data_IF_758610355913
#
_entry.id   IF_758610355913
#
_cell.length_a   1.000
_cell.length_b   1.000
_cell.length_c   1.000
_cell.angle_alpha   90.00
_cell.angle_beta   90.00
_cell.angle_gamma   90.00
#
_symmetry.space_group_name_H-M   'P 1'
#
loop_
_entity.id
_entity.type
_entity.pdbx_description
1 polymer ?
#
# COMPACT_ATOMS: atom_id res chain seq x y z
N UNK A 1 17.45 -4.80 -16.84
CA UNK A 1 16.00 -4.25 -16.30
C UNK A 1 15.61 -4.78 -14.77
N UNK A 2 15.61 -3.46 -13.96
CA UNK A 2 15.61 -3.33 -12.71
C UNK A 2 13.55 -3.22 -12.78
N UNK A 3 12.65 -4.91 -11.91
CA UNK A 3 11.58 -4.46 -11.68
C UNK A 3 10.44 -3.53 -10.88
N UNK A 4 9.99 -3.12 -10.90
CA UNK A 4 9.15 -2.10 -10.20
C UNK A 4 8.10 -3.22 -9.59
N UNK A 5 8.19 -3.17 -8.06
CA UNK A 5 7.01 -4.22 -7.36
C UNK A 5 5.60 -2.96 -7.21
N UNK A 6 4.94 -2.68 -8.54
CA UNK A 6 3.87 -2.32 -7.89
C UNK A 6 2.90 -3.38 -7.92
N UNK A 7 1.52 -2.93 -7.20
CA UNK A 7 0.71 -3.89 -6.77
C UNK A 7 -0.83 -3.33 -7.07
N UNK A 8 -1.57 -3.66 -7.75
CA UNK A 8 -2.93 -3.36 -7.84
C UNK A 8 -4.02 -4.03 -7.72
N UNK A 9 -5.24 -3.95 -7.20
CA UNK A 9 -6.17 -4.35 -6.54
C UNK A 9 -7.84 -3.62 -7.24
N UNK A 10 -8.49 -3.88 -8.25
CA UNK A 10 -9.67 -3.83 -8.36
C UNK A 10 -9.63 -2.83 -9.52
N UNK A 11 -10.52 -2.33 -10.15
CA UNK A 11 -10.52 -1.41 -10.96
C UNK A 11 -11.15 -0.11 -10.91
N UNK A 12 -10.80 0.93 -11.25
CA UNK A 12 -11.76 2.17 -11.16
C UNK A 12 -12.80 2.22 -11.98
N UNK A 13 -14.04 2.44 -11.67
CA UNK A 13 -15.17 3.28 -12.21
C UNK A 13 -14.90 4.90 -12.78
N UNK A 14 -16.08 4.72 -13.38
CA UNK A 14 -16.28 6.62 -13.54
C UNK A 14 -16.06 7.43 -12.48
N UNK A 15 -16.78 7.30 -11.74
CA UNK A 15 -17.39 8.22 -10.29
C UNK A 15 -16.65 7.81 -9.18
N UNK A 16 -15.34 6.98 -9.37
CA UNK A 16 -14.27 6.85 -8.29
C UNK A 16 -13.86 7.99 -8.12
N UNK A 17 -13.45 8.66 -7.05
CA UNK A 17 -12.62 9.82 -6.65
C UNK A 17 -11.31 8.91 -5.84
N UNK A 18 -10.68 9.81 -5.22
CA UNK A 18 -9.47 8.97 -4.29
C UNK A 18 -9.62 9.56 -2.64
N UNK A 19 -10.08 8.34 -2.41
CA UNK A 19 -10.13 8.36 -0.88
C UNK A 19 -9.17 8.27 0.28
N UNK A 20 -8.38 7.78 -0.38
CA UNK A 20 -7.35 8.18 0.68
C UNK A 20 -5.38 7.83 -0.39
N UNK A 21 -4.60 8.50 0.15
CA UNK A 21 -2.72 8.88 -0.79
C UNK A 21 -2.26 8.54 0.77
N UNK A 22 -1.23 7.58 1.07
CA UNK A 22 -0.32 7.69 1.97
C UNK A 22 0.72 7.17 1.80
N UNK A 23 1.70 8.09 1.91
CA UNK A 23 3.06 7.56 1.01
C UNK A 23 3.98 7.00 2.61
N UNK A 24 5.05 5.91 2.26
CA UNK A 24 5.52 5.45 3.31
C UNK A 24 6.99 5.34 2.76
N UNK A 25 7.84 6.20 3.64
CA UNK A 25 9.34 5.93 3.66
C UNK A 25 10.31 5.61 4.88
N UNK A 26 10.54 4.68 4.80
CA UNK A 26 10.90 4.23 5.98
C UNK A 26 12.46 3.58 5.73
N UNK A 27 13.48 4.13 6.60
CA UNK A 27 15.00 3.55 6.14
C UNK A 27 15.01 2.10 6.73
N UNK A 28 16.17 1.59 5.74
CA UNK A 28 16.62 0.10 6.37
C UNK A 28 16.33 0.13 7.74
N UNK A 29 16.22 -1.47 8.11
CA UNK A 29 16.50 -2.16 9.36
C UNK A 29 17.73 -1.85 9.73
N UNK A 30 18.44 -1.60 11.16
CA UNK A 30 19.20 -1.77 11.73
C UNK A 30 20.18 -3.05 11.69
N UNK A 31 19.41 -3.90 11.60
CA UNK A 31 19.86 -5.68 10.96
C UNK A 31 19.49 -5.66 9.68
N UNK A 32 20.91 -6.05 9.23
CA UNK A 32 20.64 -6.90 7.94
C UNK A 32 19.53 -8.03 7.71
N UNK A 33 19.71 -8.78 8.55
CA UNK A 33 18.34 -9.68 8.79
C UNK A 33 17.20 -9.16 9.02
N UNK A 34 16.50 -8.19 9.24
CA UNK A 34 14.91 -7.68 9.72
C UNK A 34 14.66 -7.27 8.41
N UNK A 35 13.50 -7.35 8.23
CA UNK A 35 12.13 -7.25 7.51
C UNK A 35 11.73 -5.54 8.18
N UNK A 36 10.92 -4.64 7.40
CA UNK A 36 10.60 -3.51 7.96
C UNK A 36 8.92 -4.00 7.40
N UNK A 37 7.69 -3.64 8.76
CA UNK A 37 6.31 -4.39 8.36
C UNK A 37 5.72 -2.77 8.69
N UNK A 38 4.54 -2.28 7.99
CA UNK A 38 4.00 -1.26 7.75
C UNK A 38 2.46 -2.06 7.85
N UNK A 39 1.71 -1.46 8.64
CA UNK A 39 0.06 -1.70 8.19
C UNK A 39 -0.19 -0.39 7.82
N UNK A 40 -0.69 -0.10 6.45
CA UNK A 40 -1.69 1.27 6.48
C UNK A 40 -3.20 0.76 6.85
N UNK A 41 -4.06 1.58 7.38
CA UNK A 41 -5.27 1.47 7.74
C UNK A 41 -6.31 2.47 6.64
N UNK A 42 -7.47 1.97 6.64
CA UNK A 42 -8.20 3.01 5.53
C UNK A 42 -9.44 2.51 6.40
N UNK A 43 -10.76 3.41 6.66
CA UNK A 43 -10.52 4.79 7.04
C UNK A 43 -8.77 5.15 7.86
N UNK A 44 -8.69 5.90 8.12
CA UNK A 44 -8.04 6.51 9.79
C UNK A 44 -8.94 6.37 10.79
N UNK A 45 -8.31 6.07 12.10
CA UNK A 45 -9.21 6.00 12.78
C UNK A 45 -9.98 6.76 13.14
N UNK A 46 -11.25 6.63 13.59
CA UNK A 46 -12.42 7.26 13.99
C UNK A 46 -12.96 8.31 12.08
N UNK A 47 -12.54 8.41 11.14
CA UNK A 47 -13.11 8.45 10.26
C UNK A 47 -14.03 7.12 9.24
N UNK A 48 -15.38 7.86 9.18
CA UNK A 48 -15.95 6.78 8.02
C UNK A 48 -15.65 6.65 6.63
N UNK A 49 -15.89 4.99 6.77
CA UNK A 49 -15.54 4.71 5.29
C UNK A 49 -16.20 4.77 4.30
N UNK A 50 -15.50 4.62 3.21
CA UNK A 50 -16.66 5.05 1.76
C UNK A 50 -15.80 3.48 0.86
N UNK A 51 -17.37 2.99 0.08
CA UNK A 51 -16.67 1.88 -0.82
C UNK A 51 -15.63 1.88 -1.65
N UNK A 52 -14.83 0.78 -0.87
CA UNK A 52 -13.34 0.73 -1.98
C UNK A 52 -13.62 0.03 -2.98
N UNK A 53 -13.32 0.60 -4.44
CA UNK A 53 -13.47 0.04 -5.49
C UNK A 53 -12.19 -0.32 -6.37
N UNK A 54 -11.01 0.51 -5.79
CA UNK A 54 -9.68 0.08 -6.63
C UNK A 54 -8.12 0.68 -5.29
N UNK A 55 -7.29 -0.26 -5.30
CA UNK A 55 -6.05 0.09 -4.23
C UNK A 55 -5.22 -0.38 -4.88
N UNK A 56 -4.36 1.14 -5.38
CA UNK A 56 -2.80 0.91 -6.22
C UNK A 56 -1.59 0.99 -5.11
N UNK A 57 -0.91 0.27 -5.14
CA UNK A 57 0.62 0.27 -4.43
C UNK A 57 1.80 0.68 -5.50
N UNK A 58 2.05 1.62 -5.91
CA UNK A 58 3.28 2.36 -6.37
C UNK A 58 4.63 2.15 -5.54
N UNK A 59 5.61 1.62 -5.88
CA UNK A 59 6.78 1.61 -5.71
C UNK A 59 7.86 2.20 -5.98
N UNK A 60 8.01 3.27 -5.22
CA UNK A 60 8.85 4.60 -5.60
C UNK A 60 10.91 3.91 -5.25
N UNK A 61 10.65 2.49 -5.32
CA UNK A 61 12.36 1.83 -5.63
C UNK A 61 12.23 1.57 -6.94
N UNK A 62 12.87 2.41 -7.79
CA UNK A 62 13.28 1.97 -9.27
C UNK A 62 13.96 0.93 -9.43
N UNK A 63 14.84 0.31 -8.13
CA UNK A 63 15.84 -0.83 -8.46
C UNK A 63 15.40 -2.58 -8.10
N UNK A 64 14.49 -2.17 -7.62
CA UNK A 64 13.35 -3.64 -7.52
C UNK A 64 13.74 -4.08 -6.77
N UNK A 65 14.03 -3.52 -4.91
CA UNK A 65 14.31 -3.89 -4.05
C UNK A 65 13.39 -3.17 -3.34
N UNK A 66 11.99 -2.63 -3.68
CA UNK A 66 10.70 -2.99 -3.53
C UNK A 66 10.54 -4.23 -2.53
N UNK A 67 9.88 -3.83 -1.70
CA UNK A 67 8.99 -4.80 -0.72
C UNK A 67 7.71 -5.28 -1.29
N UNK A 68 6.87 -5.79 -0.34
CA UNK A 68 6.00 -6.67 -0.81
C UNK A 68 4.53 -5.76 -0.74
N UNK A 69 3.60 -5.88 -1.21
CA UNK A 69 2.17 -5.06 -0.89
C UNK A 69 1.37 -6.15 -0.90
N UNK A 70 -0.09 -6.39 0.45
CA UNK A 70 -0.85 -7.04 0.19
C UNK A 70 -2.45 -6.96 1.09
N UNK A 71 -3.21 -6.93 0.92
CA UNK A 71 -4.38 -7.37 1.60
C UNK A 71 -4.27 -8.07 2.93
N UNK A 72 -4.43 -7.17 3.98
CA UNK A 72 -4.41 -8.30 5.14
C UNK A 72 -5.62 -8.35 5.72
N UNK A 73 -6.45 -7.11 6.11
CA UNK A 73 -7.80 -7.09 5.65
C UNK A 73 -8.82 -6.30 5.00
N UNK A 74 -10.46 -6.68 4.97
CA UNK A 74 -11.16 -5.92 4.18
C UNK A 74 -10.69 -5.93 2.37
N UNK A 75 -10.69 -4.90 1.85
CA UNK A 75 -10.69 -4.41 0.69
C UNK A 75 -11.82 -4.04 -0.44
N UNK A 76 -11.65 -4.96 -1.43
CA UNK A 76 -12.41 -4.03 -2.59
C UNK A 76 -14.00 -4.68 -2.40
N UNK A 77 -15.02 -3.86 -2.60
CA UNK A 77 -16.68 -4.08 -2.18
C UNK A 77 -16.83 -3.87 -0.92
N UNK A 78 -15.73 -3.25 0.28
CA UNK A 78 -15.92 -2.99 1.46
C UNK A 78 -15.30 -1.45 2.29
N UNK A 79 -16.45 -1.09 2.78
CA UNK A 79 -15.29 0.57 3.30
C UNK A 79 -14.42 0.69 4.42
N UNK A 80 -13.74 -0.45 4.40
CA UNK A 80 -12.42 -0.47 5.27
C UNK A 80 -11.68 -1.83 4.70
N UNK A 81 -10.27 -1.70 4.77
CA UNK A 81 -9.01 -2.08 4.47
C UNK A 81 -7.79 -1.92 5.47
N UNK A 82 -7.25 -2.95 5.64
CA UNK A 82 -5.49 -3.15 5.95
C UNK A 82 -4.38 -3.32 5.23
N UNK A 83 -3.91 -2.77 4.43
CA UNK A 83 -2.51 -2.76 3.28
C UNK A 83 -1.23 -2.90 4.30
N UNK A 84 -0.69 -4.15 4.27
CA UNK A 84 0.09 -4.52 5.14
C UNK A 84 1.64 -4.33 3.56
N UNK A 85 2.31 -3.41 4.08
CA UNK A 85 3.72 -3.01 3.06
C UNK A 85 4.87 -4.40 4.28
N UNK A 86 5.70 -4.82 3.00
CA UNK A 86 6.90 -5.43 4.00
C UNK A 86 8.36 -5.47 3.13
N UNK A 87 9.16 -4.87 3.73
CA UNK A 87 10.09 -4.45 2.94
C UNK A 87 11.06 -5.94 2.74
N UNK A 88 12.15 -5.97 2.01
CA UNK A 88 13.14 -7.01 1.75
C UNK A 88 13.80 -6.67 2.75
N UNK A 89 14.46 -8.34 3.57
CA UNK A 89 15.75 -7.79 4.52
C UNK A 89 16.74 -7.13 4.39
N UNK A 90 16.57 -6.35 5.35
CA UNK A 90 17.93 -5.28 5.42
C UNK A 90 17.66 -4.08 4.06
N UNK A 91 16.35 -3.85 3.73
CA UNK A 91 15.72 -2.92 2.99
C UNK A 91 14.79 -1.97 3.94
N UNK A 92 14.76 -0.55 3.04
CA UNK A 92 13.91 0.08 3.68
C UNK A 92 12.49 -0.09 2.87
N UNK A 93 11.70 0.88 3.18
CA UNK A 93 9.98 1.03 2.02
C UNK A 93 10.07 2.25 1.69
N UNK A 94 9.56 1.99 0.19
CA UNK A 94 9.13 3.51 -0.16
C UNK A 94 8.11 3.41 -1.90
N UNK A 95 6.78 3.63 -0.72
CA UNK A 95 5.98 2.90 -1.26
C UNK A 95 4.52 3.96 -1.57
N UNK A 96 3.84 4.26 -2.25
CA UNK A 96 2.81 5.30 -2.07
C UNK A 96 1.68 4.27 -2.26
N UNK A 97 0.38 4.28 -1.69
CA UNK A 97 -0.64 3.79 -1.50
C UNK A 97 -1.85 4.55 -1.57
N UNK A 98 -2.59 4.57 -2.84
CA UNK A 98 -3.81 5.23 -3.43
C UNK A 98 -4.98 4.31 -2.94
N UNK A 99 -5.89 4.65 -2.57
CA UNK A 99 -7.35 3.83 -2.57
C UNK A 99 -8.19 4.93 -3.07
N UNK A 100 -9.26 3.89 -3.73
CA UNK A 100 -10.00 4.81 -4.75
C UNK A 100 -11.49 4.10 -4.58
N UNK A 101 -12.70 5.04 -4.35
CA UNK A 101 -13.98 4.36 -4.64
C UNK A 101 -15.07 5.11 -4.34
N UNK A 102 -16.27 4.98 -3.81
CA UNK A 102 -17.40 6.03 -3.56
C UNK A 102 -18.27 5.93 -2.40
#
# INVERSE_FOLDING_TARGET
>A
MFKQHNFSWGVRGPYDVLLSRTTILEPPARSPYRTRTVNLYYPEKGQPGRTIAAINVIDGFGDGTGGTARLWSGGLGQNSTTVRLRSQRGRGLNFTVEIYGH
#
